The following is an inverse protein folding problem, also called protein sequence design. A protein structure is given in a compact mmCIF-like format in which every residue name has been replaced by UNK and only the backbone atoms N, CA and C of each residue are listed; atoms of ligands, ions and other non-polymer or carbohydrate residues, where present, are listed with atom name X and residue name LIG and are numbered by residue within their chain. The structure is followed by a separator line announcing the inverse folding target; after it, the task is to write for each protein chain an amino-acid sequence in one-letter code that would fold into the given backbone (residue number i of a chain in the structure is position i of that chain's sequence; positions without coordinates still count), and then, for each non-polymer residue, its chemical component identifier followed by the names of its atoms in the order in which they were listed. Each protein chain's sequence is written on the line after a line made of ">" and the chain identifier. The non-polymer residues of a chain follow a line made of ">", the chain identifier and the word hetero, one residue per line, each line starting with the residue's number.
data_IF_773030270948
#
_entry.id   IF_773030270948
#
_cell.length_a   1.000
_cell.length_b   1.000
_cell.length_c   1.000
_cell.angle_alpha   90.00
_cell.angle_beta   90.00
_cell.angle_gamma   90.00
#
_symmetry.space_group_name_H-M   'P 1'
#
loop_
_entity.id
_entity.type
_entity.pdbx_description
1 polymer ?
#
# COMPACT_ATOMS: atom_id res chain seq x y z
N UNK A 1 -2.76 -4.85 21.56
CA UNK A 1 -1.82 -4.50 22.05
C UNK A 1 -0.18 -5.05 21.61
N UNK A 2 -0.36 -5.83 20.60
CA UNK A 2 0.83 -6.51 19.96
C UNK A 2 1.32 -5.88 18.88
N UNK A 3 0.45 -4.93 18.07
CA UNK A 3 0.31 -4.18 17.12
C UNK A 3 1.38 -3.00 17.87
N UNK A 4 0.97 -2.36 18.52
CA UNK A 4 1.18 -1.47 19.36
C UNK A 4 2.22 -1.47 20.00
N UNK A 5 2.82 -2.26 20.46
CA UNK A 5 4.04 -2.25 20.81
C UNK A 5 5.34 -2.80 19.79
N UNK A 6 5.28 -3.06 18.71
CA UNK A 6 6.13 -2.90 17.64
C UNK A 6 6.03 -1.92 16.61
N UNK A 7 4.40 -0.99 16.54
CA UNK A 7 4.75 0.26 16.75
C UNK A 7 5.27 1.44 17.38
N UNK A 8 5.58 0.89 18.98
CA UNK A 8 6.77 1.69 19.67
C UNK A 8 7.90 1.68 19.66
N UNK A 9 8.45 0.36 19.56
CA UNK A 9 9.48 0.07 19.09
C UNK A 9 10.11 0.96 17.61
N UNK A 10 9.02 1.08 16.72
CA UNK A 10 9.38 1.37 15.48
C UNK A 10 9.82 3.28 15.37
N UNK A 11 8.56 3.50 16.51
CA UNK A 11 8.68 5.31 16.43
C UNK A 11 9.97 5.54 17.17
N UNK A 12 10.54 4.59 17.93
CA UNK A 12 11.37 4.97 18.91
C UNK A 12 13.01 4.76 17.98
N UNK A 13 12.97 3.97 17.31
CA UNK A 13 14.28 3.97 16.55
C UNK A 13 14.89 2.67 17.13
N UNK A 14 14.33 1.72 17.56
CA UNK A 14 15.02 0.34 18.93
C UNK A 14 15.69 -0.08 17.52
N UNK A 15 15.04 -0.37 16.33
CA UNK A 15 15.64 -1.14 15.91
C UNK A 15 17.04 -0.70 14.69
N UNK A 16 17.25 0.96 14.68
CA UNK A 16 18.12 1.32 13.86
C UNK A 16 19.29 1.84 15.37
N UNK A 17 19.20 2.04 16.27
CA UNK A 17 20.04 1.80 17.38
C UNK A 17 21.32 0.67 17.32
N UNK A 18 20.26 -0.70 16.94
CA UNK A 18 20.97 -2.32 17.46
C UNK A 18 21.63 -1.74 16.19
N UNK A 19 21.58 -1.78 14.78
CA UNK A 19 22.17 -1.74 13.72
C UNK A 19 23.71 -2.22 13.94
N UNK A 20 24.58 -1.34 14.70
CA UNK A 20 26.13 -1.38 15.30
C UNK A 20 26.07 -2.33 15.69
N UNK A 21 25.11 -3.50 16.60
CA UNK A 21 25.51 -5.05 17.41
C UNK A 21 24.67 -4.56 18.69
N UNK A 22 24.62 -5.64 19.60
CA UNK A 22 23.93 -5.80 20.86
C UNK A 22 24.33 -4.45 21.48
N UNK A 23 23.19 -3.91 22.60
CA UNK A 23 23.20 -3.23 23.16
C UNK A 23 22.02 -3.34 24.80
N UNK A 24 22.97 -2.78 25.86
CA UNK A 24 22.10 -2.38 27.27
C UNK A 24 21.08 -1.96 27.36
N UNK A 25 20.54 -2.23 28.11
CA UNK A 25 18.77 -1.18 28.07
C UNK A 25 18.98 0.21 28.57
N UNK A 26 20.25 0.07 29.56
CA UNK A 26 20.87 1.81 29.66
C UNK A 26 21.28 2.48 28.62
N UNK A 27 21.89 1.86 27.46
CA UNK A 27 22.30 2.53 26.39
C UNK A 27 21.44 2.99 25.25
N UNK A 28 20.21 1.68 25.18
CA UNK A 28 19.26 2.56 24.64
C UNK A 28 18.46 3.52 24.90
N UNK A 29 17.78 3.26 26.18
CA UNK A 29 16.96 4.53 27.07
C UNK A 29 17.71 5.78 26.88
N UNK A 30 18.97 5.72 26.97
CA UNK A 30 19.81 7.31 27.14
C UNK A 30 19.18 7.74 25.38
N UNK A 31 19.60 6.49 24.40
CA UNK A 31 19.33 6.79 22.95
C UNK A 31 18.43 7.37 22.63
N UNK A 32 17.53 7.04 23.15
CA UNK A 32 15.97 7.44 22.76
C UNK A 32 14.99 8.17 23.71
N UNK A 33 15.73 8.42 24.94
CA UNK A 33 15.39 9.51 25.89
C UNK A 33 13.96 8.73 26.92
N UNK A 34 14.16 7.71 27.05
CA UNK A 34 12.93 6.70 27.65
C UNK A 34 13.54 6.37 29.04
N UNK A 35 12.64 5.74 29.73
CA UNK A 35 12.94 5.22 31.02
C UNK A 35 13.60 3.83 31.22
N UNK A 36 14.59 3.57 31.40
CA UNK A 36 14.79 2.25 31.26
C UNK A 36 13.76 0.89 31.83
N UNK A 37 13.72 0.94 32.76
CA UNK A 37 12.78 0.12 33.31
C UNK A 37 11.48 -0.17 32.79
N UNK A 38 10.55 1.09 32.30
CA UNK A 38 9.62 1.38 30.91
C UNK A 38 10.12 0.44 29.55
N UNK A 39 10.99 0.66 29.02
CA UNK A 39 11.84 0.43 27.76
C UNK A 39 11.82 -1.06 27.75
N UNK A 40 12.89 -1.64 29.39
CA UNK A 40 13.16 -3.18 29.42
C UNK A 40 11.28 -3.85 29.17
N UNK A 41 10.49 -3.34 29.41
CA UNK A 41 9.52 -4.10 29.93
C UNK A 41 8.45 -4.51 28.65
N UNK A 42 8.74 -2.61 27.15
CA UNK A 42 8.26 -3.21 26.17
C UNK A 42 9.10 -3.74 25.33
N UNK A 43 10.81 -3.99 25.42
CA UNK A 43 11.55 -5.08 24.90
C UNK A 43 11.69 -6.19 25.05
N UNK A 44 10.95 -7.01 26.10
CA UNK A 44 10.60 -7.92 26.76
C UNK A 44 9.31 -8.68 25.92
N UNK A 45 8.50 -7.30 25.86
CA UNK A 45 7.23 -7.88 25.08
C UNK A 45 7.59 -7.94 23.88
N UNK A 46 7.94 -7.33 23.12
CA UNK A 46 8.62 -7.60 21.50
C UNK A 46 9.48 -8.61 21.47
N UNK A 47 10.49 -8.84 22.29
CA UNK A 47 11.47 -10.49 21.92
C UNK A 47 10.30 -11.46 22.41
N UNK A 48 9.07 -11.47 22.86
CA UNK A 48 8.14 -12.70 22.87
C UNK A 48 7.42 -12.80 21.57
N UNK A 49 7.30 -11.69 21.37
CA UNK A 49 7.14 -11.65 19.35
C UNK A 49 7.51 -11.67 18.71
N UNK A 50 9.38 -12.20 18.73
CA UNK A 50 10.19 -12.50 17.38
C UNK A 50 10.86 -11.44 17.02
N UNK A 51 10.43 -10.31 17.88
CA UNK A 51 11.37 -8.90 16.87
C UNK A 51 12.88 -8.67 17.18
N UNK A 52 12.77 -8.88 18.73
CA UNK A 52 14.06 -8.83 19.30
C UNK A 52 14.51 -10.19 20.04
N UNK A 53 15.51 -9.98 20.32
CA UNK A 53 16.31 -11.02 21.57
C UNK A 53 17.33 -10.54 22.64
N UNK A 54 17.35 -11.16 23.61
CA UNK A 54 18.25 -11.17 24.87
C UNK A 54 19.56 -11.77 24.52
N UNK A 55 20.39 -11.58 24.49
CA UNK A 55 21.90 -12.30 24.36
C UNK A 55 22.49 -12.47 25.90
N UNK A 56 23.60 -13.60 25.85
CA UNK A 56 23.47 -14.63 27.34
C UNK A 56 24.21 -13.17 28.15
N UNK A 57 25.13 -12.79 27.40
CA UNK A 57 25.22 -11.34 28.57
C UNK A 57 24.56 -10.43 28.90
N UNK A 58 22.80 -10.11 28.83
CA UNK A 58 21.88 -9.59 29.43
C UNK A 58 21.57 -8.36 28.19
N UNK A 59 22.16 -8.30 27.02
CA UNK A 59 22.44 -6.69 25.80
C UNK A 59 21.29 -7.53 24.65
N UNK A 60 20.72 -6.50 24.39
CA UNK A 60 20.02 -6.62 23.66
C UNK A 60 19.55 -6.50 22.06
N UNK A 61 19.74 -7.35 21.10
CA UNK A 61 19.70 -7.35 19.95
C UNK A 61 18.41 -7.80 18.60
N UNK A 62 18.90 -7.42 17.82
CA UNK A 62 18.29 -7.47 16.60
C UNK A 62 17.65 -8.78 15.94
N UNK A 63 16.60 -9.57 15.01
CA UNK A 63 16.71 -10.22 14.59
C UNK A 63 16.22 -10.40 12.78
N UNK A 64 15.82 -10.72 11.99
CA UNK A 64 15.28 -10.21 10.83
C UNK A 64 14.18 -10.19 10.70
N UNK A 65 13.03 -10.30 11.65
CA UNK A 65 11.57 -9.36 12.23
C UNK A 65 12.16 -8.22 12.39
N UNK A 66 12.97 -7.35 13.44
CA UNK A 66 13.26 -6.34 13.44
C UNK A 66 14.52 -5.50 12.22
N UNK A 67 14.72 -6.22 11.97
CA UNK A 67 15.48 -5.72 10.66
C UNK A 67 14.74 -4.53 9.46
N UNK A 68 13.59 -5.11 9.40
CA UNK A 68 12.60 -4.64 8.04
C UNK A 68 11.86 -3.12 8.60
N UNK A 69 12.23 -3.27 10.38
CA UNK A 69 11.78 -1.96 10.81
C UNK A 69 12.78 -0.85 10.89
N UNK A 70 14.00 -0.66 10.47
CA UNK A 70 15.03 0.01 10.55
C UNK A 70 14.60 1.04 9.34
N UNK A 71 15.17 2.40 9.52
CA UNK A 71 14.47 3.19 8.97
C UNK A 71 15.62 3.33 7.42
N UNK A 72 16.69 3.00 7.65
CA UNK A 72 17.71 2.30 6.01
C UNK A 72 17.54 1.73 5.60
N UNK A 73 16.94 0.30 5.92
CA UNK A 73 16.41 -1.06 5.28
C UNK A 73 16.15 -0.26 4.10
N UNK A 74 16.54 -1.00 2.75
CA UNK A 74 15.67 -0.54 1.19
C UNK A 74 14.28 -1.12 1.19
N UNK A 75 13.73 -2.26 2.15
CA UNK A 75 12.37 -2.79 2.32
C UNK A 75 11.47 -2.17 3.25
N UNK A 76 12.07 -1.31 3.87
CA UNK A 76 11.25 -0.95 5.69
C UNK A 76 9.69 -0.68 5.91
N UNK A 77 9.58 -1.80 6.48
CA UNK A 77 8.16 -1.87 6.82
C UNK A 77 7.90 -0.39 8.03
N UNK A 78 8.68 -0.17 8.57
CA UNK A 78 8.83 0.82 9.67
C UNK A 78 7.32 2.19 9.75
N UNK A 79 7.19 2.43 8.45
CA UNK A 79 6.39 3.54 8.29
C UNK A 79 4.81 3.01 8.69
N UNK A 80 4.94 1.71 8.11
CA UNK A 80 3.46 0.67 8.17
C UNK A 80 3.17 0.40 10.04
N UNK A 81 4.19 -0.12 10.21
CA UNK A 81 4.34 -0.53 11.80
C UNK A 81 4.14 1.22 12.71
N UNK A 82 3.78 1.68 12.30
CA UNK A 82 3.71 3.28 12.71
C UNK A 82 2.25 3.48 12.55
N UNK A 83 2.43 3.26 11.30
CA UNK A 83 0.74 4.00 10.56
C UNK A 83 -0.58 2.46 11.68
N UNK A 84 -0.26 1.74 11.71
CA UNK A 84 -1.39 0.49 12.52
C UNK A 84 -1.58 0.90 14.24
N UNK A 85 -0.39 2.01 14.92
CA UNK A 85 -1.08 2.70 15.85
C UNK A 85 -1.06 3.85 15.83
N UNK A 86 -1.52 4.37 15.21
CA UNK A 86 -2.00 5.46 14.44
C UNK A 86 -3.10 6.05 15.15
N UNK A 87 -3.47 7.11 15.46
CA UNK A 87 -4.57 7.32 16.58
C UNK A 87 -5.55 7.26 15.63
N UNK A 88 -5.66 7.83 14.30
CA UNK A 88 -7.18 7.87 13.37
C UNK A 88 -7.36 6.07 13.18
N UNK A 89 -6.25 5.06 13.03
CA UNK A 89 -6.91 4.10 12.57
C UNK A 89 -6.99 2.98 13.73
N UNK A 90 -6.56 3.31 15.18
CA UNK A 90 -7.13 2.49 16.24
C UNK A 90 -8.44 3.31 16.52
N UNK A 91 -8.75 4.51 16.42
CA UNK A 91 -10.47 4.47 16.70
C UNK A 91 -10.87 3.84 15.67
N UNK A 92 -10.71 3.57 14.52
CA UNK A 92 -11.69 3.16 13.67
C UNK A 92 -11.74 1.47 13.82
N UNK A 93 -10.80 0.83 14.11
CA UNK A 93 -10.50 -0.44 14.62
C UNK A 93 -11.49 -0.74 15.56
N UNK A 94 -11.57 0.55 16.60
CA UNK A 94 -12.77 0.25 17.79
C UNK A 94 -13.95 0.24 17.33
N UNK A 95 -13.98 0.33 15.99
CA UNK A 95 -15.72 0.41 15.74
C UNK A 95 -16.07 -0.68 14.80
N UNK A 96 -15.59 -0.96 14.61
CA UNK A 96 -15.58 -2.84 13.61
C UNK A 96 -17.67 -3.28 13.32
N UNK A 97 -17.73 -3.45 14.94
CA UNK A 97 -19.23 -3.85 15.36
C UNK A 97 -20.18 -2.83 14.66
N UNK A 98 -20.16 -1.52 14.97
CA UNK A 98 -21.03 -0.63 14.63
C UNK A 98 -21.19 -0.46 12.62
N UNK A 99 -19.69 -0.82 12.08
CA UNK A 99 -19.60 -0.47 10.61
C UNK A 99 -20.48 -1.76 9.87
N UNK A 100 -20.39 -3.35 10.34
CA UNK A 100 -21.22 -4.09 10.07
C UNK A 100 -22.39 -3.80 10.31
N UNK A 101 -22.82 -3.11 11.91
CA UNK A 101 -24.44 -3.16 11.87
C UNK A 101 -25.24 -1.76 10.67
N UNK A 102 -24.25 -1.19 10.34
CA UNK A 102 -24.74 0.23 9.88
C UNK A 102 -23.98 0.45 8.34
N UNK A 103 -23.36 -0.23 8.13
CA UNK A 103 -22.39 -0.35 6.61
C UNK A 103 -21.95 1.16 6.49
N UNK A 104 -22.10 1.89 7.13
CA UNK A 104 -21.29 3.38 7.13
C UNK A 104 -19.50 2.87 7.66
N UNK A 105 -18.82 3.98 6.94
CA UNK A 105 -17.33 3.29 7.24
C UNK A 105 -17.11 4.27 8.70
N UNK A 106 -16.10 3.73 9.36
CA UNK A 106 -15.77 3.98 10.75
C UNK A 106 -15.19 5.56 10.59
N UNK A 107 -14.36 5.66 9.50
CA UNK A 107 -13.99 7.36 9.30
C UNK A 107 -14.61 8.40 9.01
N UNK A 108 -16.04 7.84 8.18
CA UNK A 108 -16.97 8.62 8.23
C UNK A 108 -18.07 9.43 9.17
N UNK A 109 -17.95 8.14 10.06
CA UNK A 109 -18.93 9.10 11.73
C UNK A 109 -18.01 9.28 12.28
N UNK A 110 -16.18 8.64 12.54
CA UNK A 110 -15.64 9.29 13.55
C UNK A 110 -15.41 10.99 13.27
N UNK A 111 -14.76 10.99 12.04
CA UNK A 111 -14.08 12.15 11.76
C UNK A 111 -15.28 13.12 10.83
N UNK A 112 -16.29 12.66 10.57
CA UNK A 112 -17.57 13.45 9.64
C UNK A 112 -17.38 13.49 8.37
N UNK A 113 -16.26 12.80 7.92
CA UNK A 113 -15.68 12.47 6.00
C UNK A 113 -15.35 11.82 5.83
N UNK A 114 -15.12 11.38 4.47
CA UNK A 114 -13.92 9.97 4.10
C UNK A 114 -12.54 10.09 4.00
N UNK A 115 -12.19 8.88 4.11
CA UNK A 115 -10.98 8.82 4.83
C UNK A 115 -10.01 9.58 4.23
N UNK A 116 -9.90 10.04 2.64
CA UNK A 116 -8.79 10.71 1.74
C UNK A 116 -9.24 12.46 2.43
N UNK A 117 -10.50 12.84 2.12
CA UNK A 117 -10.62 14.30 2.89
C UNK A 117 -9.94 14.21 4.03
N UNK A 118 -10.36 13.17 5.14
CA UNK A 118 -9.69 13.58 6.51
C UNK A 118 -7.79 13.22 5.98
N UNK A 119 -7.19 12.98 5.27
CA UNK A 119 -5.98 13.36 5.60
C UNK A 119 -5.77 14.13 4.64
N UNK A 120 -6.78 15.18 3.51
CA UNK A 120 -6.71 16.98 3.50
C UNK A 120 -6.48 17.78 4.30
N UNK A 121 -7.13 17.15 5.83
CA UNK A 121 -6.82 18.51 6.90
C UNK A 121 -5.93 17.56 7.91
N UNK A 122 -5.22 16.34 8.21
CA UNK A 122 -4.52 16.10 8.70
C UNK A 122 -3.03 15.94 7.95
N UNK A 123 -2.02 16.57 8.30
CA UNK A 123 -1.21 16.20 7.20
C UNK A 123 -0.35 15.37 7.68
N UNK A 124 -0.12 15.21 8.88
CA UNK A 124 0.64 14.50 10.05
C UNK A 124 0.05 13.04 9.48
N UNK A 125 -1.15 12.50 9.41
CA UNK A 125 -1.89 11.26 9.72
C UNK A 125 -1.53 10.82 7.95
N UNK A 126 -1.62 12.19 7.06
CA UNK A 126 -1.34 11.85 5.45
C UNK A 126 -0.43 11.47 5.55
N UNK A 127 0.71 12.36 5.86
CA UNK A 127 2.32 11.68 5.54
C UNK A 127 2.47 10.74 6.47
N UNK A 128 2.23 10.22 7.23
CA UNK A 128 2.22 8.44 8.32
C UNK A 128 1.74 7.42 7.06
N UNK A 129 0.65 7.89 6.24
CA UNK A 129 -0.21 6.71 5.53
C UNK A 129 0.81 7.02 3.98
N UNK A 130 0.77 7.68 3.59
CA UNK A 130 1.78 8.35 2.71
C UNK A 130 2.76 7.25 2.67
N UNK A 131 3.55 7.72 3.32
CA UNK A 131 4.98 6.74 3.94
C UNK A 131 4.83 5.28 4.36
N UNK A 132 3.56 4.91 4.54
CA UNK A 132 3.28 3.82 4.94
C UNK A 132 2.71 2.80 3.65
N UNK A 133 2.53 3.28 3.05
CA UNK A 133 2.00 2.96 1.46
C UNK A 133 3.17 2.84 0.29
N UNK A 134 4.34 3.50 0.20
CA UNK A 134 5.76 3.68 -0.11
C UNK A 134 6.38 2.71 0.52
N UNK A 135 6.00 2.27 1.79
CA UNK A 135 6.94 1.02 2.20
C UNK A 135 6.38 0.08 1.54
N UNK A 136 5.12 -0.44 1.47
CA UNK A 136 4.17 -1.36 0.66
C UNK A 136 4.88 -1.50 -0.87
N UNK A 137 4.94 -0.27 -1.93
CA UNK A 137 5.40 -0.58 -2.81
C UNK A 137 6.74 -0.67 -2.87
N UNK A 138 7.56 -0.41 -2.16
CA UNK A 138 9.11 -0.95 -2.08
C UNK A 138 9.14 -2.34 -2.12
N UNK A 139 8.34 -3.63 -1.49
CA UNK A 139 8.28 -4.86 -1.39
C UNK A 139 7.89 -5.09 -2.65
N UNK A 140 6.36 -4.96 -3.04
CA UNK A 140 5.55 -5.29 -3.89
C UNK A 140 5.91 -5.05 -5.34
N UNK A 141 6.17 -3.61 -5.68
CA UNK A 141 6.52 -3.37 -6.93
C UNK A 141 7.66 -4.35 -7.89
N UNK A 142 9.05 -4.55 -7.37
CA UNK A 142 9.32 -5.61 -8.08
C UNK A 142 9.00 -7.20 -8.02
N UNK A 143 8.21 -7.82 -7.66
CA UNK A 143 7.37 -8.93 -7.53
C UNK A 143 6.34 -8.55 -8.62
N UNK A 144 5.72 -7.71 -8.32
CA UNK A 144 4.41 -7.79 -9.48
C UNK A 144 5.70 -7.27 -11.29
N UNK A 145 6.30 -5.97 -11.11
CA UNK A 145 7.44 -6.31 -12.32
C UNK A 145 8.52 -7.50 -12.64
N UNK A 146 8.40 -8.40 -12.48
CA UNK A 146 8.97 -10.08 -12.44
C UNK A 146 7.63 -10.91 -12.76
N UNK A 147 6.52 -10.71 -12.12
CA UNK A 147 5.38 -12.01 -12.58
C UNK A 147 4.65 -11.85 -13.70
N UNK A 148 4.41 -10.47 -13.87
CA UNK A 148 4.26 -9.82 -15.64
C UNK A 148 5.00 -9.68 -16.31
N UNK A 149 4.89 -10.13 -17.88
CA UNK A 149 5.36 -9.47 -18.84
C UNK A 149 5.26 -8.43 -19.71
N UNK A 150 5.33 -6.88 -19.68
CA UNK A 150 5.27 -5.87 -20.00
C UNK A 150 6.06 -5.75 -21.67
N UNK A 151 6.42 -6.69 -21.95
CA UNK A 151 7.66 -6.58 -23.29
C UNK A 151 6.69 -5.83 -24.21
N UNK A 152 5.23 -6.58 -24.57
CA UNK A 152 4.59 -5.90 -25.10
C UNK A 152 3.65 -4.42 -25.17
N UNK A 153 3.90 -3.80 -23.65
CA UNK A 153 3.28 -2.62 -23.53
C UNK A 153 4.39 -1.24 -23.60
N UNK A 154 4.40 -0.70 -24.93
CA UNK A 154 4.97 0.44 -25.28
C UNK A 154 4.48 1.76 -24.51
N UNK A 155 3.40 2.04 -24.19
CA UNK A 155 2.86 3.13 -23.34
C UNK A 155 2.32 2.59 -22.28
N UNK A 156 2.20 2.52 -21.41
CA UNK A 156 1.97 2.26 -19.66
C UNK A 156 1.35 3.71 -19.06
N UNK A 157 -0.12 3.66 -18.38
CA UNK A 157 -0.76 4.60 -17.74
C UNK A 157 -1.00 4.15 -16.56
N UNK A 158 -0.24 4.72 -15.19
CA UNK A 158 -0.45 4.12 -13.55
C UNK A 158 -1.26 5.07 -13.04
N UNK A 159 -2.42 4.64 -12.74
CA UNK A 159 -3.85 5.38 -12.55
C UNK A 159 -4.00 5.33 -10.98
N UNK A 160 -3.81 6.64 -10.11
CA UNK A 160 -3.16 6.77 -8.56
C UNK A 160 -2.21 6.49 -8.54
N UNK A 161 -0.85 5.87 -9.22
CA UNK A 161 -0.04 5.84 -8.94
C UNK A 161 0.78 6.12 -7.69
N UNK A 162 0.56 7.31 -7.11
CA UNK A 162 0.64 8.11 -5.98
C UNK A 162 2.37 8.55 -6.09
N UNK A 163 3.54 8.60 -5.34
CA UNK A 163 4.88 9.10 -5.86
C UNK A 163 5.34 8.19 -6.88
N UNK A 164 4.62 7.57 -7.87
CA UNK A 164 5.42 7.09 -8.47
C UNK A 164 6.51 5.58 -8.58
N UNK A 165 6.74 5.30 -7.97
CA UNK A 165 7.54 4.34 -7.20
C UNK A 165 7.65 2.87 -7.98
N UNK A 166 6.11 2.41 -8.42
CA UNK A 166 5.86 1.34 -9.15
C UNK A 166 5.61 1.47 -10.31
N UNK A 167 5.34 2.64 -10.72
CA UNK A 167 6.13 3.00 -12.53
C UNK A 167 7.16 2.88 -12.90
N UNK A 168 8.32 3.68 -11.55
CA UNK A 168 9.66 3.81 -11.89
C UNK A 168 10.32 2.37 -12.01
N UNK A 169 9.80 1.55 -10.79
CA UNK A 169 10.25 -0.13 -11.41
C UNK A 169 9.92 -0.45 -12.05
N UNK A 170 8.76 -0.44 -12.69
CA UNK A 170 8.33 -0.70 -14.52
C UNK A 170 9.50 -0.49 -15.20
N UNK A 171 9.67 0.53 -15.23
CA UNK A 171 10.23 1.04 -16.46
C UNK A 171 11.36 1.32 -16.44
N UNK A 172 12.32 1.09 -15.01
CA UNK A 172 13.29 -0.02 -14.94
C UNK A 172 14.15 -0.79 -15.97
N UNK A 173 13.11 -1.69 -15.66
CA UNK A 173 12.86 -3.16 -15.99
C UNK A 173 12.48 -3.06 -17.54
N UNK A 174 12.11 -2.18 -18.05
CA UNK A 174 11.49 -1.92 -19.55
C UNK A 174 11.83 -0.55 -20.15
N UNK A 175 13.10 -0.60 -20.82
CA UNK A 175 13.45 0.50 -21.15
C UNK A 175 13.29 1.56 -22.74
N UNK A 176 12.50 0.35 -23.48
CA UNK A 176 11.36 0.80 -24.42
C UNK A 176 10.49 1.52 -24.32
N UNK A 177 9.93 1.05 -22.97
CA UNK A 177 8.71 1.92 -22.38
C UNK A 177 8.44 3.16 -22.04
N UNK A 178 7.48 3.88 -22.41
CA UNK A 178 6.96 5.45 -21.81
C UNK A 178 6.05 5.27 -20.66
N UNK A 179 5.91 5.73 -19.69
CA UNK A 179 4.88 5.74 -18.52
C UNK A 179 4.08 7.05 -18.55
N UNK A 180 2.78 7.28 -18.25
CA UNK A 180 2.02 8.17 -17.49
C UNK A 180 1.65 7.92 -16.33
N UNK A 181 2.25 9.04 -15.10
CA UNK A 181 1.63 8.67 -13.78
C UNK A 181 0.43 9.94 -14.28
N UNK A 182 -0.82 9.03 -13.54
CA UNK A 182 -2.20 9.75 -13.37
C UNK A 182 -2.56 10.05 -11.86
N UNK A 183 -2.26 11.38 -11.54
CA UNK A 183 -3.23 11.36 -10.08
C UNK A 183 -3.50 12.87 -9.80
N UNK A 184 -3.65 12.94 -8.51
CA UNK A 184 -4.43 13.93 -8.19
C UNK A 184 -3.61 15.08 -7.79
N UNK A 185 -3.87 16.38 -8.26
CA UNK A 185 -3.14 17.70 -8.25
C UNK A 185 -2.24 17.65 -7.08
N UNK A 186 -2.84 17.52 -5.99
CA UNK A 186 -1.48 17.86 -4.90
C UNK A 186 -1.15 16.62 -4.18
N UNK A 187 -1.01 15.89 -5.09
CA UNK A 187 0.29 14.21 -5.11
C UNK A 187 0.76 14.83 -6.20
N UNK A 188 0.44 15.48 -7.09
CA UNK A 188 1.83 16.05 -8.74
C UNK A 188 2.56 16.40 -7.80
N UNK A 189 2.26 17.77 -7.28
CA UNK A 189 3.13 19.18 -6.60
C UNK A 189 4.05 18.36 -5.74
N UNK A 190 4.03 17.45 -5.16
CA UNK A 190 5.09 16.62 -4.57
C UNK A 190 5.99 15.83 -4.99
N UNK A 191 6.11 15.55 -6.14
CA UNK A 191 6.72 14.94 -7.32
C UNK A 191 8.48 14.73 -7.27
N UNK A 192 8.53 16.17 -6.76
CA UNK A 192 9.86 16.59 -7.31
C UNK A 192 11.33 15.82 -6.59
N UNK A 193 11.85 15.26 -7.27
CA UNK A 193 13.21 14.70 -6.99
C UNK A 193 12.63 13.43 -6.44
N UNK A 194 11.57 12.88 -6.95
CA UNK A 194 10.74 11.69 -6.56
C UNK A 194 11.38 10.17 -7.52
N UNK A 195 10.63 9.08 -7.12
CA UNK A 195 11.39 8.23 -8.03
C UNK A 195 11.07 7.80 -9.46
N UNK A 196 10.47 9.03 -9.73
CA UNK A 196 10.60 8.74 -11.57
C UNK A 196 11.50 10.34 -12.56
N UNK A 197 12.11 10.99 -11.22
CA UNK A 197 13.14 11.78 -11.89
C UNK A 197 14.25 11.22 -13.07
N UNK A 198 14.79 9.96 -12.80
CA UNK A 198 15.89 9.12 -13.75
C UNK A 198 14.89 9.12 -14.69
N UNK A 199 13.57 9.02 -15.04
CA UNK A 199 12.96 8.58 -16.70
C UNK A 199 12.03 9.64 -16.95
N UNK A 200 12.63 10.88 -16.41
CA UNK A 200 11.54 12.59 -16.75
C UNK A 200 11.29 12.15 -18.56
N UNK A 201 12.17 12.05 -19.20
CA UNK A 201 12.59 11.92 -20.50
C UNK A 201 11.62 10.79 -21.31
N UNK A 202 10.80 9.99 -20.46
CA UNK A 202 9.85 8.53 -20.75
C UNK A 202 8.70 8.61 -19.97
N UNK A 203 8.20 9.48 -19.28
CA UNK A 203 7.67 9.51 -18.10
C UNK A 203 6.65 11.22 -18.33
N UNK A 204 5.17 10.91 -18.57
CA UNK A 204 4.79 12.07 -18.38
C UNK A 204 3.94 12.14 -17.12
N UNK A 205 4.01 13.26 -16.80
CA UNK A 205 2.84 13.34 -15.32
C UNK A 205 1.65 14.51 -15.40
N UNK A 206 0.34 13.68 -15.42
CA UNK A 206 -0.47 14.51 -15.78
C UNK A 206 -1.46 14.32 -13.93
N UNK A 207 -1.90 15.79 -13.95
CA UNK A 207 -3.20 15.49 -12.79
C UNK A 207 -4.84 15.42 -12.94
N UNK A 208 -5.20 14.81 -12.55
CA UNK A 208 -6.54 14.70 -12.95
C UNK A 208 -7.21 13.89 -11.76
N UNK A 209 -8.38 13.57 -12.27
CA UNK A 209 -9.61 13.08 -11.19
C UNK A 209 -9.87 11.70 -11.91
N UNK A 210 -9.28 10.52 -11.35
CA UNK A 210 -9.67 9.54 -12.12
C UNK A 210 -11.38 8.81 -12.22
N UNK A 211 -12.28 9.56 -11.57
CA UNK A 211 -13.60 9.53 -11.74
C UNK A 211 -14.32 10.37 -12.93
N UNK A 212 -13.92 10.97 -13.43
CA UNK A 212 -14.07 12.57 -14.06
C UNK A 212 -13.47 11.93 -15.43
N UNK A 213 -12.06 11.83 -16.16
CA UNK A 213 -11.47 11.66 -16.86
C UNK A 213 -9.99 10.72 -16.75
N UNK A 214 -9.51 9.48 -17.85
CA UNK A 214 -8.38 9.21 -17.52
C UNK A 214 -7.50 9.46 -19.19
N UNK A 215 -6.63 9.83 -19.48
CA UNK A 215 -5.86 10.24 -20.31
C UNK A 215 -5.76 8.76 -21.46
N UNK A 216 -6.03 9.48 -22.75
CA UNK A 216 -6.31 8.12 -23.84
C UNK A 216 -5.08 7.69 -24.00
N UNK A 217 -5.03 6.80 -24.58
CA UNK A 217 -3.84 6.01 -25.92
C UNK A 217 -3.10 5.42 -25.32
N UNK A 218 -3.18 5.05 -24.04
CA UNK A 218 -2.35 3.76 -23.75
C UNK A 218 -2.36 2.72 -23.84
N UNK A 219 -1.43 1.86 -24.17
CA UNK A 219 -1.68 0.39 -24.36
C UNK A 219 -2.01 -0.32 -23.49
N UNK A 220 -1.85 -0.18 -22.12
CA UNK A 220 -2.17 -0.54 -21.03
C UNK A 220 -2.39 0.67 -19.94
N UNK A 221 -3.58 0.45 -18.84
CA UNK A 221 -4.17 1.05 -17.78
C UNK A 221 -3.91 0.01 -16.81
N UNK A 222 -2.89 0.62 -15.26
CA UNK A 222 -2.39 0.02 -14.51
C UNK A 222 -2.78 0.62 -13.21
N UNK A 223 -3.49 -0.31 -12.31
CA UNK A 223 -4.20 0.43 -10.49
C UNK A 223 -3.53 -0.85 -9.90
N UNK A 224 -2.91 -0.08 -8.73
CA UNK A 224 -2.28 -0.99 -7.89
C UNK A 224 -2.73 -0.21 -6.50
N UNK A 225 -4.14 -1.18 -5.59
CA UNK A 225 -4.50 -0.86 -4.65
C UNK A 225 -5.24 0.80 -4.49
N UNK A 226 -6.02 0.88 -5.62
CA UNK A 226 -7.15 1.31 -6.15
C UNK A 226 -8.10 1.00 -6.15
N UNK A 227 -8.66 0.13 -7.22
CA UNK A 227 -9.89 -0.51 -6.96
C UNK A 227 -10.81 -1.08 -5.68
N UNK A 228 -9.75 -1.33 -5.00
CA UNK A 228 -10.62 -1.67 -3.41
C UNK A 228 -10.81 -1.13 -2.80
N UNK A 229 -10.59 0.40 -2.83
CA UNK A 229 -11.10 1.79 -1.87
C UNK A 229 -12.62 1.99 -2.58
N UNK A 230 -13.19 1.32 -3.63
CA UNK A 230 -14.28 1.83 -4.15
C UNK A 230 -15.11 1.01 -4.28
N UNK A 231 -16.49 1.32 -4.09
CA UNK A 231 -17.65 0.56 -4.40
C UNK A 231 -17.62 -0.03 -5.46
N UNK A 232 -18.68 -0.85 -6.32
CA UNK A 232 -18.63 -1.57 -8.00
C UNK A 232 -19.10 -0.33 -8.63
N UNK A 233 -20.02 0.48 -8.00
CA UNK A 233 -20.42 1.08 -9.01
C UNK A 233 -19.21 2.50 -9.37
N UNK A 234 -18.26 2.63 -8.23
CA UNK A 234 -17.23 3.91 -8.34
C UNK A 234 -16.49 2.96 -9.33
N UNK A 235 -16.15 1.94 -9.30
CA UNK A 235 -15.00 1.17 -9.66
C UNK A 235 -15.46 1.27 -11.36
N UNK A 236 -16.71 0.66 -11.84
CA UNK A 236 -17.82 0.47 -12.67
C UNK A 236 -17.43 1.90 -13.77
N UNK A 237 -17.23 3.03 -13.48
CA UNK A 237 -16.54 4.43 -14.04
C UNK A 237 -15.58 4.52 -14.18
N UNK A 238 -14.64 4.43 -13.22
CA UNK A 238 -13.10 4.74 -13.80
C UNK A 238 -12.60 3.46 -14.86
N UNK A 239 -13.85 2.19 -14.74
CA UNK A 239 -13.11 0.80 -15.45
C UNK A 239 -13.47 1.00 -17.02
N UNK A 240 -14.70 1.77 -16.71
CA UNK A 240 -15.57 2.48 -18.36
C UNK A 240 -14.61 3.27 -18.93
N UNK A 241 -14.28 4.36 -18.26
CA UNK A 241 -13.03 5.38 -18.90
C UNK A 241 -12.03 4.92 -19.39
N UNK A 242 -11.31 3.90 -18.78
CA UNK A 242 -10.19 3.47 -18.74
C UNK A 242 -10.85 2.28 -20.29
N UNK A 243 -11.64 1.92 -20.47
CA UNK A 243 -12.36 1.27 -21.81
C UNK A 243 -12.16 2.30 -22.91
N UNK A 244 -12.79 3.57 -22.69
CA UNK A 244 -13.24 4.14 -23.72
C UNK A 244 -11.54 4.66 -24.07
N UNK A 245 -10.74 4.95 -23.62
CA UNK A 245 -9.40 5.46 -23.53
C UNK A 245 -8.23 4.76 -23.95
N UNK A 246 -8.50 3.29 -23.93
CA UNK A 246 -7.61 2.28 -24.16
C UNK A 246 -7.36 1.68 -25.82
N UNK A 247 -6.09 1.75 -26.13
CA UNK A 247 -6.13 1.16 -27.37
C UNK A 247 -7.20 -0.58 -28.01
N UNK A 248 -7.47 -1.00 -29.37
CA UNK A 248 -7.81 -1.97 -29.67
C UNK A 248 -7.55 -2.93 -29.03
N UNK A 249 -5.81 -3.19 -28.67
CA UNK A 249 -5.50 -4.80 -28.18
C UNK A 249 -5.06 -3.92 -26.70
N UNK A 250 -5.56 -3.05 -26.44
CA UNK A 250 -4.91 -3.08 -25.10
C UNK A 250 -5.60 -3.60 -23.88
N UNK A 251 -4.57 -3.28 -22.40
CA UNK A 251 -5.09 -4.14 -21.50
C UNK A 251 -5.16 -2.93 -20.59
N UNK A 252 -6.36 -4.23 -18.96
CA UNK A 252 -6.27 -3.30 -17.90
C UNK A 252 -5.64 -3.96 -17.41
N UNK A 253 -5.15 -3.51 -15.77
CA UNK A 253 -3.99 -4.52 -15.06
C UNK A 253 -4.38 -4.04 -14.06
N UNK A 254 -5.55 -4.53 -13.10
CA UNK A 254 -5.83 -4.32 -11.56
C UNK A 254 -4.51 -5.11 -10.91
N UNK A 255 -3.95 -4.43 -10.07
CA UNK A 255 -2.79 -4.93 -8.95
C UNK A 255 -3.55 -5.18 -7.46
N UNK A 256 -4.10 -6.09 -6.92
CA UNK A 256 -5.55 -6.04 -5.67
C UNK A 256 -4.77 -7.53 -5.32
N UNK A 257 -5.28 -7.79 -3.77
CA UNK A 257 -5.45 -9.29 -3.31
C UNK A 257 -6.66 -9.83 -4.05
N UNK A 258 -6.77 -11.34 -3.96
CA UNK A 258 -7.69 -11.69 -4.60
C UNK A 258 -8.39 -12.68 -3.57
N UNK A 259 -9.74 -12.32 -2.89
CA UNK A 259 -9.99 -13.27 -1.75
C UNK A 259 -10.48 -14.38 -2.32
N UNK A 260 -9.65 -15.95 -1.79
CA UNK A 260 -10.14 -16.73 -2.11
C UNK A 260 -11.40 -17.04 -1.27
N UNK A 261 -12.42 -17.68 -2.52
CA UNK A 261 -13.80 -18.62 -2.12
C UNK A 261 -14.03 -18.81 -0.49
N UNK A 262 -13.30 -20.12 -0.40
CA UNK A 262 -13.11 -20.53 0.33
C UNK A 262 -13.17 -19.96 2.25
N UNK A 263 -13.40 -21.37 3.03
CA UNK A 263 -13.12 -20.28 4.61
C UNK A 263 -11.70 -20.20 5.14
N UNK A 264 -10.32 -21.06 4.42
CA UNK A 264 -9.45 -20.54 4.98
C UNK A 264 -8.68 -19.39 5.59
N UNK A 265 -7.82 -19.16 6.03
CA UNK A 265 -7.42 -18.24 6.76
C UNK A 265 -6.61 -17.53 5.60
N UNK A 266 -6.82 -16.62 5.26
CA UNK A 266 -5.80 -15.53 3.95
C UNK A 266 -5.89 -14.06 4.69
N UNK A 267 -4.53 -13.43 4.59
CA UNK A 267 -4.74 -12.18 4.67
C UNK A 267 -5.49 -11.20 3.96
N UNK A 268 -5.98 -11.48 2.80
CA UNK A 268 -6.79 -10.52 2.55
C UNK A 268 -8.09 -10.55 3.05
N UNK A 269 -8.84 -11.47 3.81
CA UNK A 269 -9.77 -11.54 3.98
C UNK A 269 -10.08 -10.34 5.36
N UNK A 270 -8.69 -10.24 5.72
CA UNK A 270 -8.62 -9.10 7.39
C UNK A 270 -8.36 -7.76 6.03
N UNK A 271 -7.96 -8.16 5.31
CA UNK A 271 -7.84 -6.62 4.45
C UNK A 271 -8.87 -6.20 3.97
N UNK A 272 -10.02 -7.06 3.65
CA UNK A 272 -11.41 -7.00 3.29
C UNK A 272 -12.25 -6.09 4.28
N UNK A 273 -11.75 -6.33 5.51
CA UNK A 273 -12.33 -5.63 6.80
C UNK A 273 -11.68 -4.52 6.65
N UNK A 274 -10.37 -4.10 6.45
CA UNK A 274 -10.00 -2.94 6.60
C UNK A 274 -10.64 -2.00 6.12
N UNK A 275 -10.67 -2.43 4.41
CA UNK A 275 -11.37 -1.35 3.42
C UNK A 275 -12.78 -1.35 3.73
N UNK A 276 -13.53 -2.30 3.85
CA UNK A 276 -14.76 -1.70 4.86
C UNK A 276 -15.06 -0.59 6.07
N UNK A 277 -13.98 -0.77 6.78
CA UNK A 277 -14.41 0.12 8.01
C UNK A 277 -13.37 1.63 7.68
N UNK A 278 -12.72 1.84 6.41
CA UNK A 278 -11.63 3.20 6.31
C UNK A 278 -12.14 3.68 5.14
N UNK A 279 -12.33 2.89 3.73
CA UNK A 279 -12.80 3.77 2.98
C UNK A 279 -14.14 3.58 2.25
N UNK A 280 -14.84 2.11 3.05
CA UNK A 280 -16.37 2.10 2.05
C UNK A 280 -16.10 0.69 1.03
N UNK A 281 -15.00 0.39 0.78
CA UNK A 281 -14.47 -0.63 -0.19
C UNK A 281 -14.56 -1.92 0.10
N UNK A 282 -13.52 -2.53 -0.27
CA UNK A 282 -13.65 -4.03 -0.13
C UNK A 282 -12.91 -4.71 -0.98
N UNK A 283 -12.11 -5.90 -0.95
CA UNK A 283 -11.28 -6.93 -1.83
C UNK A 283 -12.39 -7.74 -2.56
N UNK A 284 -11.63 -8.22 -3.19
CA UNK A 284 -12.82 -9.09 -4.26
C UNK A 284 -12.22 -10.66 -4.27
N UNK A 285 -12.61 -11.37 -4.51
CA UNK A 285 -13.04 -12.57 -5.50
C UNK A 285 -12.48 -12.27 -6.66
N UNK A 286 -11.94 -13.86 -7.32
CA UNK A 286 -11.82 -13.69 -9.17
C UNK A 286 -13.11 -13.61 -9.72
N UNK A 287 -14.29 -14.19 -9.13
CA UNK A 287 -15.53 -14.15 -10.00
C UNK A 287 -16.32 -12.62 -10.01
N UNK A 288 -15.93 -11.94 -8.12
CA UNK A 288 -16.49 -10.51 -8.30
C UNK A 288 -15.53 -9.52 -9.55
N UNK A 289 -13.94 -9.96 -9.23
CA UNK A 289 -13.42 -9.36 -10.46
C UNK A 289 -13.97 -9.48 -11.49
N UNK A 290 -14.33 -10.96 -12.51
CA UNK A 290 -14.71 -11.01 -13.52
C UNK A 290 -16.26 -10.26 -13.69
N UNK A 291 -16.70 -10.05 -12.70
CA UNK A 291 -18.60 -9.43 -13.09
C UNK A 291 -18.10 -8.01 -13.03
N UNK A 292 -17.71 -7.72 -12.25
CA UNK A 292 -16.88 -5.98 -12.91
C UNK A 292 -15.99 -5.19 -13.66
N UNK A 293 -15.52 -6.55 -14.38
CA UNK A 293 -14.88 -6.89 -15.89
C UNK A 293 -15.79 -6.52 -16.57
N UNK A 294 -16.75 -7.56 -16.54
CA UNK A 294 -18.09 -7.70 -17.60
C UNK A 294 -19.07 -6.47 -17.55
N UNK A 295 -19.31 -5.40 -16.37
CA UNK A 295 -20.30 -4.76 -16.24
C UNK A 295 -19.32 -3.64 -16.94
N UNK A 296 -18.35 -3.48 -17.05
CA UNK A 296 -17.23 -2.02 -17.61
C UNK A 296 -17.01 -2.62 -19.05
N UNK A 297 -17.19 -3.21 -19.81
CA UNK A 297 -16.94 -3.70 -21.24
C UNK A 297 -14.99 -4.27 -21.19
N UNK A 298 -14.63 -5.16 -20.38
CA UNK A 298 -13.69 -6.02 -20.31
C UNK A 298 -13.99 -6.99 -19.85
N UNK A 299 -12.99 -8.29 -20.50
CA UNK A 299 -13.21 -9.33 -20.20
C UNK A 299 -12.10 -10.10 -19.46
N UNK A 300 -12.29 -10.68 -17.70
CA UNK A 300 -11.11 -11.26 -16.98
C UNK A 300 -10.62 -12.17 -18.17
N UNK A 301 -9.07 -11.76 -18.35
CA UNK A 301 -8.69 -12.74 -19.14
C UNK A 301 -6.89 -14.28 -18.32
N UNK A 302 -6.88 -13.36 -17.61
CA UNK A 302 -6.58 -14.02 -16.48
C UNK A 302 -5.79 -13.47 -14.99
N UNK A 303 -5.86 -14.02 -13.85
CA UNK A 303 -4.82 -13.82 -13.05
C UNK A 303 -3.73 -14.13 -12.78
N UNK A 304 -2.66 -13.54 -12.72
CA UNK A 304 -1.53 -13.16 -11.99
C UNK A 304 -0.87 -13.80 -10.81
N UNK A 305 -0.44 -14.99 -9.90
CA UNK A 305 -0.47 -14.69 -8.30
C UNK A 305 0.94 -13.73 -8.81
N UNK A 306 1.55 -13.01 -7.63
CA UNK A 306 3.15 -12.65 -7.30
C UNK A 306 3.16 -13.44 -6.25
N UNK A 307 4.34 -13.11 -5.56
CA UNK A 307 5.75 -13.40 -5.03
C UNK A 307 4.88 -12.71 -3.42
N UNK A 308 4.42 -11.50 -3.66
CA UNK A 308 4.10 -10.66 -3.06
C UNK A 308 2.07 -10.93 -2.19
N UNK A 309 1.27 -10.43 -1.72
CA UNK A 309 0.10 -10.47 -1.54
C UNK A 309 -0.85 -10.19 -2.86
N UNK A 310 -0.11 -10.12 -3.29
CA UNK A 310 -1.03 -8.97 -5.21
C UNK A 310 -0.83 -10.40 -5.85
N UNK A 311 -2.03 -10.15 -6.54
CA UNK A 311 -2.17 -10.74 -8.24
C UNK A 311 -2.31 -9.33 -9.09
N UNK A 312 -1.88 -9.86 -10.14
CA UNK A 312 -2.29 -9.00 -11.40
C UNK A 312 -3.28 -9.72 -12.03
N UNK A 313 -4.19 -8.59 -12.18
CA UNK A 313 -5.61 -9.16 -12.55
C UNK A 313 -5.61 -8.41 -14.42
N UNK A 314 -5.57 -9.44 -15.18
CA UNK A 314 -5.26 -8.87 -16.19
C UNK A 314 -6.92 -8.85 -16.91
N UNK A 315 -7.40 -7.11 -17.58
CA UNK A 315 -8.41 -7.30 -18.36
C UNK A 315 -8.23 -7.31 -19.68
N UNK A 316 -9.36 -7.44 -20.93
CA UNK A 316 -8.83 -6.92 -22.36
C UNK A 316 -10.14 -6.88 -22.72
N UNK A 317 -10.46 -5.95 -23.75
CA UNK A 317 -11.20 -5.21 -24.40
C UNK A 317 -12.72 -6.52 -24.82
N UNK A 318 -13.77 -5.94 -24.94
CA UNK A 318 -14.71 -6.63 -25.38
C UNK A 318 -15.64 -5.63 -26.29
#
# INVERSE_FOLDING_TARGET
>A
MNSAAVSAIARLGIPDHLQSGPKTIEELAHAVDARPELLFRLMRATAGLGFLTETPDGKWAQTPMSDVLRSDASQTLRHFACLIADDWHVRALGSLDETVRTGEPATDRIYGMPAFAYFEKDRKSAETFNRAMTSFSTVEAPTIAEAYDFSRVRSLTDIGGGRGLFLATILERYPDMNGTLFELPQVVHELAGGPLEPFKNRVRVLEGNMFKSIPPGADAYIMKRIVHDWSDEQCGKILSLCRAGVTSDGKLLIVESVVPADARYDPSKVMDLVMMLFTGGRERTEKEFSTLFAASGWRLNRVIPTASPLSVIEGVPV
#
